data_IF_092063358003
#
_entry.id   IF_092063358003
#
_cell.length_a   1.000
_cell.length_b   1.000
_cell.length_c   1.000
_cell.angle_alpha   90.00
_cell.angle_beta   90.00
_cell.angle_gamma   90.00
#
_symmetry.space_group_name_H-M   'P 1'
#
loop_
_entity.id
_entity.type
_entity.pdbx_description
1 polymer ?
#
# COMPACT_ATOMS: atom_id res chain seq x y z
N UNK A 1 -24.97 36.30 -53.65
CA UNK A 1 -25.33 36.60 -52.88
C UNK A 1 -25.44 34.69 -53.04
N UNK A 2 -24.13 34.08 -51.76
CA UNK A 2 -24.13 32.27 -52.00
C UNK A 2 -24.86 32.29 -50.64
N UNK A 3 -25.32 31.38 -50.27
CA UNK A 3 -25.51 31.07 -49.28
C UNK A 3 -25.27 29.83 -48.78
N UNK A 4 -23.69 29.71 -47.65
CA UNK A 4 -23.39 28.94 -47.39
C UNK A 4 -24.55 28.06 -46.43
N UNK A 5 -24.59 26.47 -46.75
CA UNK A 5 -24.88 25.76 -45.69
C UNK A 5 -24.12 25.02 -44.87
N UNK A 6 -24.46 24.90 -43.52
CA UNK A 6 -22.83 24.44 -42.60
C UNK A 6 -24.01 23.06 -42.10
N UNK A 7 -23.17 21.92 -42.45
CA UNK A 7 -23.70 20.54 -42.05
C UNK A 7 -23.65 20.10 -40.45
N UNK A 8 -24.40 20.07 -39.85
CA UNK A 8 -24.21 20.02 -38.28
C UNK A 8 -23.91 18.16 -38.56
N UNK A 9 -22.88 17.53 -37.76
CA UNK A 9 -22.59 16.28 -37.46
C UNK A 9 -23.08 15.74 -36.28
N UNK A 10 -24.17 15.62 -36.02
CA UNK A 10 -24.20 15.11 -34.96
C UNK A 10 -23.24 13.55 -34.84
N UNK A 11 -22.36 13.90 -33.52
CA UNK A 11 -21.52 12.90 -32.56
C UNK A 11 -22.51 12.20 -31.52
N UNK A 12 -22.90 10.66 -31.69
CA UNK A 12 -23.70 9.98 -31.03
C UNK A 12 -22.62 9.32 -30.00
N UNK A 13 -22.33 9.96 -28.73
CA UNK A 13 -21.49 9.44 -27.35
C UNK A 13 -21.98 8.16 -26.85
N UNK A 14 -21.55 7.11 -27.21
CA UNK A 14 -21.72 5.72 -26.40
C UNK A 14 -21.57 5.98 -25.00
N UNK A 15 -22.28 6.50 -24.01
CA UNK A 15 -22.40 6.31 -22.59
C UNK A 15 -21.99 4.43 -22.27
N UNK A 16 -20.93 4.34 -22.21
CA UNK A 16 -20.07 3.34 -21.69
C UNK A 16 -20.45 2.97 -20.21
N UNK A 17 -21.15 1.97 -19.07
CA UNK A 17 -21.49 2.06 -18.03
C UNK A 17 -20.31 2.06 -17.20
N UNK A 18 -20.60 3.29 -16.52
CA UNK A 18 -19.68 3.73 -15.45
C UNK A 18 -19.71 3.16 -14.19
N UNK A 19 -19.14 1.96 -13.86
CA UNK A 19 -19.06 1.76 -12.64
C UNK A 19 -19.06 2.51 -11.41
N UNK A 20 -20.29 2.69 -10.98
CA UNK A 20 -20.39 3.80 -9.80
C UNK A 20 -19.64 2.79 -8.61
N UNK A 21 -18.21 3.36 -8.71
CA UNK A 21 -17.73 2.95 -6.90
C UNK A 21 -18.34 3.69 -5.92
N UNK A 22 -19.95 3.65 -5.06
CA UNK A 22 -20.16 4.28 -4.05
C UNK A 22 -19.34 3.87 -2.85
N UNK A 23 -18.97 4.96 -1.67
CA UNK A 23 -18.59 4.88 -0.69
C UNK A 23 -19.08 3.94 0.21
N UNK A 24 -19.38 2.98 -0.18
CA UNK A 24 -20.61 1.90 1.01
C UNK A 24 -19.28 1.50 1.92
N UNK A 25 -19.23 0.87 2.78
CA UNK A 25 -18.69 0.15 4.06
C UNK A 25 -17.81 -0.66 2.98
N UNK A 26 -15.95 -0.41 3.25
CA UNK A 26 -15.20 -1.71 2.50
C UNK A 26 -15.01 -3.07 3.80
N UNK A 27 -15.76 -3.34 4.17
CA UNK A 27 -15.89 -4.00 5.51
C UNK A 27 -16.27 -5.74 5.20
N UNK A 28 -17.27 -5.48 4.51
CA UNK A 28 -18.12 -6.80 3.69
C UNK A 28 -18.18 -6.88 2.28
N UNK A 29 -16.67 -6.61 1.40
CA UNK A 29 -17.10 -7.34 -0.11
C UNK A 29 -16.96 -8.35 -0.17
N UNK A 30 -18.06 -8.87 -0.27
CA UNK A 30 -18.76 -10.21 -0.60
C UNK A 30 -17.10 -11.53 -1.50
N UNK A 31 -17.05 -11.97 -0.33
CA UNK A 31 -15.87 -13.03 -0.64
C UNK A 31 -16.52 -13.73 -2.34
N UNK A 32 -17.96 -13.79 -2.55
CA UNK A 32 -17.68 -14.14 -3.88
C UNK A 32 -17.71 -13.91 -5.35
N UNK A 33 -16.94 -12.89 -4.70
CA UNK A 33 -16.13 -11.71 -6.50
C UNK A 33 -14.44 -11.86 -6.44
N UNK A 34 -13.77 -12.82 -5.85
CA UNK A 34 -12.37 -13.21 -5.25
C UNK A 34 -12.38 -14.23 -6.51
N UNK A 35 -12.01 -13.90 -7.96
CA UNK A 35 -11.66 -14.26 -9.37
C UNK A 35 -12.53 -15.41 -9.15
N UNK A 36 -12.89 -15.73 -10.58
CA UNK A 36 -13.81 -17.04 -11.09
C UNK A 36 -12.64 -18.06 -10.84
N UNK A 37 -12.91 -19.05 -10.44
CA UNK A 37 -11.67 -20.40 -10.42
C UNK A 37 -10.81 -21.11 -11.57
N UNK A 38 -11.19 -20.16 -12.75
CA UNK A 38 -10.65 -20.59 -14.00
C UNK A 38 -9.06 -19.88 -14.02
N UNK A 39 -8.03 -19.80 -13.09
CA UNK A 39 -6.92 -19.51 -13.07
C UNK A 39 -6.37 -20.69 -14.09
N UNK A 40 -5.82 -20.28 -15.36
CA UNK A 40 -5.08 -21.10 -15.94
C UNK A 40 -3.97 -22.32 -15.41
N UNK A 41 -4.30 -22.98 -16.33
CA UNK A 41 -3.31 -24.81 -15.08
C UNK A 41 -2.16 -24.07 -15.73
N UNK A 42 -1.44 -24.61 -14.25
CA UNK A 42 0.26 -24.46 -14.66
C UNK A 42 0.93 -25.11 -15.88
N UNK A 43 1.75 -24.85 -16.23
CA UNK A 43 2.02 -25.38 -17.87
C UNK A 43 2.51 -26.69 -17.17
N UNK A 44 1.98 -27.79 -17.80
CA UNK A 44 2.12 -28.97 -17.79
C UNK A 44 3.55 -29.69 -17.13
N UNK A 45 3.89 -30.30 -16.03
CA UNK A 45 5.23 -31.17 -15.73
C UNK A 45 5.81 -30.18 -14.69
N UNK A 46 4.75 -29.29 -13.98
CA UNK A 46 5.12 -28.54 -12.66
C UNK A 46 4.36 -28.30 -11.58
N UNK A 47 4.47 -28.79 -9.93
CA UNK A 47 3.41 -28.89 -9.14
C UNK A 47 3.35 -27.39 -8.77
N UNK A 48 1.91 -27.11 -9.39
CA UNK A 48 1.83 -25.81 -8.49
C UNK A 48 0.99 -25.50 -6.82
N UNK A 49 0.34 -25.11 -5.96
CA UNK A 49 0.35 -24.44 -4.69
C UNK A 49 -0.84 -24.33 -5.08
N UNK A 50 -1.67 -25.93 -4.68
CA UNK A 50 -3.16 -25.52 -3.91
C UNK A 50 -3.72 -24.57 -3.45
N UNK A 51 -4.73 -24.22 -2.97
CA UNK A 51 -5.22 -23.43 -2.40
C UNK A 51 -5.08 -23.45 -1.00
N UNK A 52 -5.57 -24.80 -0.74
CA UNK A 52 -5.14 -25.03 0.42
C UNK A 52 -3.76 -24.70 1.10
N UNK A 53 -2.83 -25.44 0.16
CA UNK A 53 -1.25 -24.50 0.75
C UNK A 53 -1.30 -23.13 0.74
N UNK A 54 -1.55 -22.47 0.13
CA UNK A 54 -1.58 -21.10 0.12
C UNK A 54 -2.32 -20.52 1.04
N UNK A 55 -3.68 -21.06 1.89
CA UNK A 55 -4.00 -20.32 2.75
C UNK A 55 -3.61 -20.88 4.17
N UNK A 56 -2.76 -22.17 4.32
CA UNK A 56 -1.93 -22.55 5.00
C UNK A 56 -0.62 -22.03 5.53
N UNK A 57 0.10 -21.06 4.16
CA UNK A 57 1.15 -20.50 3.84
C UNK A 57 0.97 -19.30 4.84
N UNK A 58 2.28 -19.02 5.73
CA UNK A 58 2.79 -17.60 6.18
C UNK A 58 2.41 -16.15 5.33
N UNK A 59 2.49 -16.66 4.48
CA UNK A 59 2.49 -15.62 3.53
C UNK A 59 1.15 -14.95 2.87
N UNK A 60 -0.23 -15.82 2.88
CA UNK A 60 -1.51 -15.51 3.75
C UNK A 60 -1.59 -14.62 4.68
N UNK A 61 -1.79 -15.08 5.52
CA UNK A 61 -2.19 -13.98 6.81
C UNK A 61 -1.06 -12.43 6.95
N UNK A 62 0.38 -12.72 6.11
CA UNK A 62 1.40 -11.97 6.30
C UNK A 62 1.11 -10.54 4.82
N UNK A 63 1.19 -11.12 3.66
CA UNK A 63 1.14 -10.54 2.51
C UNK A 63 -0.40 -10.51 1.76
N UNK A 64 -1.57 -11.53 2.65
CA UNK A 64 -2.57 -12.14 1.39
C UNK A 64 -2.34 -12.53 0.08
N UNK A 65 -1.33 -13.40 0.13
CA UNK A 65 -1.09 -14.44 -0.82
C UNK A 65 -1.90 -15.51 -0.53
N UNK A 66 -3.26 -15.65 -0.39
CA UNK A 66 -4.33 -16.82 0.04
C UNK A 66 -4.71 -17.45 -1.23
N UNK A 67 -4.26 -17.39 -2.44
CA UNK A 67 -4.52 -18.22 -3.30
C UNK A 67 -3.36 -18.67 -4.90
N UNK A 68 -3.63 -19.45 -5.29
CA UNK A 68 -2.62 -20.42 -6.67
C UNK A 68 -2.44 -19.02 -7.82
N UNK A 69 -1.52 -18.17 -7.82
CA UNK A 69 -1.39 -17.11 -8.95
C UNK A 69 0.09 -17.65 -9.39
N UNK A 70 -0.38 -18.43 -10.82
CA UNK A 70 0.97 -19.07 -11.66
C UNK A 70 1.84 -20.12 -11.13
N UNK A 71 3.23 -19.92 -10.76
CA UNK A 71 3.46 -20.90 -9.89
C UNK A 71 3.76 -20.57 -8.52
N UNK A 72 2.90 -19.47 -7.65
CA UNK A 72 3.15 -18.91 -6.64
C UNK A 72 2.11 -18.88 -6.03
N UNK A 73 2.06 -18.31 -4.49
CA UNK A 73 0.38 -18.05 -3.85
C UNK A 73 0.64 -15.86 -3.87
N UNK A 74 -0.47 -15.80 -4.14
CA UNK A 74 -1.17 -14.32 -4.76
C UNK A 74 -2.08 -13.59 -4.42
N UNK A 75 -2.33 -13.02 -4.06
CA UNK A 75 -3.54 -12.12 -3.94
C UNK A 75 -4.60 -12.90 -4.76
N UNK A 76 -5.63 -13.39 -4.40
CA UNK A 76 -7.39 -13.85 -5.16
C UNK A 76 -8.16 -12.32 -5.09
N UNK A 77 -8.21 -11.91 -4.20
CA UNK A 77 -8.59 -10.30 -4.41
C UNK A 77 -8.47 -9.55 -2.71
N UNK A 78 -9.18 -8.17 -3.02
CA UNK A 78 -8.95 -7.12 -2.14
C UNK A 78 -9.16 -7.36 -0.49
N UNK A 79 -10.50 -8.60 -0.24
CA UNK A 79 -10.23 -9.54 0.42
C UNK A 79 -9.26 -10.13 1.44
N UNK A 80 -8.60 -10.60 0.41
CA UNK A 80 -7.23 -11.17 0.97
C UNK A 80 -6.47 -10.14 1.01
N UNK A 81 -6.25 -9.04 0.70
CA UNK A 81 -5.23 -7.82 0.97
C UNK A 81 -5.48 -7.29 2.30
N UNK A 82 -7.00 -6.86 2.33
CA UNK A 82 -7.67 -6.13 3.84
C UNK A 82 -7.48 -7.51 4.64
N UNK A 83 -7.81 -8.67 4.77
CA UNK A 83 -7.68 -9.49 6.06
C UNK A 83 -5.97 -9.65 6.08
N UNK A 84 -4.84 -9.05 5.74
CA UNK A 84 -3.46 -9.37 5.59
C UNK A 84 -2.59 -8.66 6.52
N UNK A 85 -2.12 -8.83 7.27
CA UNK A 85 -0.95 -7.99 7.74
C UNK A 85 -0.30 -6.60 7.08
N UNK A 86 -0.14 -6.90 5.74
CA UNK A 86 0.03 -5.31 4.99
C UNK A 86 -0.45 -4.66 4.87
N UNK A 87 -2.14 -5.15 4.93
CA UNK A 87 -2.97 -3.65 4.89
C UNK A 87 -2.44 -3.02 6.32
N UNK A 88 -3.04 -3.32 6.97
CA UNK A 88 -2.52 -2.85 8.36
C UNK A 88 -1.39 -1.77 8.87
N UNK A 89 -0.56 -2.36 8.27
CA UNK A 89 0.74 -1.88 8.86
C UNK A 89 1.07 -0.95 7.68
N UNK A 90 0.79 -1.39 6.52
CA UNK A 90 1.27 -0.48 5.40
C UNK A 90 0.07 0.60 5.02
N UNK A 91 -0.55 0.00 5.11
CA UNK A 91 -2.01 0.78 3.92
C UNK A 91 -2.37 -0.01 2.80
N UNK A 92 -1.39 -1.05 2.50
CA UNK A 92 -1.62 -1.78 1.11
C UNK A 92 -2.50 -2.91 1.02
N UNK A 93 -3.68 -2.41 1.30
CA UNK A 93 -5.60 -3.23 1.56
C UNK A 93 -5.86 -3.41 -0.16
N UNK A 94 -5.42 -2.99 -1.11
CA UNK A 94 -6.14 -3.19 -2.33
C UNK A 94 -5.00 -3.95 -3.60
N UNK A 95 -5.68 -4.86 -3.96
CA UNK A 95 -4.94 -6.17 -4.85
C UNK A 95 -4.83 -5.22 -6.68
N UNK A 96 -3.41 -5.91 -6.48
CA UNK A 96 -2.66 -5.65 -7.85
C UNK A 96 -2.08 -6.79 -8.08
N UNK A 97 -2.03 -7.30 -9.78
CA UNK A 97 -1.41 -8.40 -9.76
C UNK A 97 0.36 -9.08 -9.62
N UNK A 98 -0.06 -9.73 -8.72
CA UNK A 98 0.87 -10.74 -8.13
C UNK A 98 1.15 -9.38 -6.28
N UNK A 99 0.30 -8.59 -5.93
CA UNK A 99 0.69 -7.65 -4.70
C UNK A 99 -0.49 -6.90 -4.30
N UNK A 100 -0.39 -6.92 -2.60
CA UNK A 100 -0.94 -5.97 -2.19
C UNK A 100 -0.57 -4.69 -2.26
N UNK A 101 -1.18 -3.50 -2.40
CA UNK A 101 -0.67 -2.32 -2.78
C UNK A 101 -1.31 -1.14 -2.18
N UNK A 102 -1.02 -0.10 -1.28
CA UNK A 102 -1.66 1.01 -1.11
C UNK A 102 -1.92 2.08 -2.32
N UNK A 103 -3.48 2.32 -2.75
CA UNK A 103 -3.90 2.92 -3.39
C UNK A 103 -5.19 3.94 -2.84
N UNK A 104 -5.07 4.35 -1.43
CA UNK A 104 -5.80 5.36 -0.89
C UNK A 104 -5.61 6.18 0.62
N UNK A 105 -5.27 6.99 0.06
CA UNK A 105 -4.73 8.30 1.68
C UNK A 105 -5.45 8.43 2.73
N UNK A 106 -6.61 7.70 2.99
CA UNK A 106 -7.65 7.41 4.05
C UNK A 106 -6.99 5.69 4.89
N UNK A 107 -6.03 4.68 3.96
CA UNK A 107 -5.66 3.76 4.08
C UNK A 107 -4.35 3.79 4.38
N UNK A 108 -3.68 4.82 4.47
CA UNK A 108 -2.16 5.31 4.51
C UNK A 108 -2.37 5.65 5.74
N UNK A 109 -3.31 6.86 6.46
CA UNK A 109 -3.92 7.24 7.46
C UNK A 109 -3.52 6.68 9.01
N UNK A 110 -5.16 5.59 8.46
CA UNK A 110 -5.08 4.40 9.35
C UNK A 110 -4.30 3.00 9.33
N UNK A 111 -2.76 3.55 8.84
CA UNK A 111 -1.88 2.03 9.32
C UNK A 111 -0.95 2.31 10.31
N UNK A 112 -0.74 1.48 10.83
CA UNK A 112 0.32 1.29 12.57
C UNK A 112 1.38 1.88 11.50
N UNK A 113 2.12 2.17 10.79
CA UNK A 113 2.97 2.41 9.76
C UNK A 113 2.96 4.52 9.93
N UNK A 114 1.97 4.51 9.34
CA UNK A 114 1.52 6.55 10.10
C UNK A 114 1.81 6.71 11.26
N UNK A 115 1.53 5.90 12.56
CA UNK A 115 1.43 6.44 13.66
C UNK A 115 2.96 6.17 13.81
N UNK A 116 3.55 4.72 13.82
CA UNK A 116 5.21 4.54 14.13
C UNK A 116 6.08 5.05 13.59
N UNK A 117 5.92 5.27 11.99
CA UNK A 117 7.57 6.14 11.22
C UNK A 117 6.80 6.83 10.53
N UNK A 118 5.42 7.31 10.43
CA UNK A 118 4.96 8.54 9.70
C UNK A 118 4.89 8.30 8.06
N UNK A 119 4.68 7.25 7.85
CA UNK A 119 4.41 7.30 6.59
C UNK A 119 2.99 6.78 5.93
N UNK A 120 1.89 8.65 6.51
CA UNK A 120 1.08 8.96 6.48
C UNK A 120 0.01 8.94 5.14
N UNK A 121 0.70 9.40 4.00
CA UNK A 121 0.76 9.79 2.71
C UNK A 121 0.59 8.92 1.20
N UNK A 122 -0.29 8.52 1.11
CA UNK A 122 -0.13 8.03 -0.63
C UNK A 122 0.56 8.92 -1.43
N UNK A 123 1.77 7.31 -1.48
CA UNK A 123 2.76 8.26 -2.68
C UNK A 123 3.92 7.05 -3.44
N UNK A 124 4.84 7.11 -3.65
CA UNK A 124 5.51 6.25 -4.42
C UNK A 124 6.76 6.28 -3.61
N UNK A 125 7.08 4.34 -3.53
CA UNK A 125 8.29 4.38 -3.19
C UNK A 125 8.77 2.84 -4.18
N UNK A 126 10.25 2.98 -4.96
CA UNK A 126 10.68 2.40 -5.81
C UNK A 126 10.06 1.92 -6.89
N UNK A 127 9.22 3.03 -7.30
CA UNK A 127 8.09 3.23 -8.28
C UNK A 127 6.88 2.71 -8.63
N UNK A 128 5.97 1.99 -7.21
CA UNK A 128 5.23 0.86 -6.72
C UNK A 128 4.36 2.23 -5.90
N UNK A 129 3.22 1.98 -5.87
CA UNK A 129 1.97 2.87 -5.00
C UNK A 129 2.74 2.33 -3.67
N UNK A 130 2.92 3.54 -2.51
CA UNK A 130 3.17 3.09 -1.12
C UNK A 130 2.95 3.90 -0.26
N UNK A 131 2.40 3.71 1.26
CA UNK A 131 2.26 5.18 2.38
C UNK A 131 4.06 5.62 2.31
N UNK A 132 3.85 7.03 2.29
CA UNK A 132 4.81 7.85 2.71
C UNK A 132 4.86 8.84 3.90
N UNK A 133 6.44 9.25 4.39
CA UNK A 133 6.15 10.80 4.68
C UNK A 133 6.45 11.72 3.78
N UNK A 134 5.31 12.92 3.91
CA UNK A 134 5.52 13.72 2.79
C UNK A 134 6.30 15.28 3.63
N UNK A 135 6.68 15.36 4.95
CA UNK A 135 7.29 16.31 5.09
C UNK A 135 7.66 15.82 6.91
N UNK A 136 8.57 16.89 7.24
CA UNK A 136 8.98 16.95 8.78
C UNK A 136 7.97 16.45 9.66
N UNK A 137 6.61 17.29 9.48
CA UNK A 137 5.25 17.12 10.08
C UNK A 137 4.91 16.07 10.70
N UNK A 138 5.22 14.50 9.18
CA UNK A 138 4.69 13.31 9.71
C UNK A 138 5.33 12.84 10.40
N UNK A 139 7.00 13.16 10.37
CA UNK A 139 8.49 12.39 11.09
C UNK A 139 7.99 12.83 12.40
N UNK A 140 7.78 13.82 12.43
CA UNK A 140 7.60 14.37 14.01
C UNK A 140 6.96 14.41 14.67
N UNK A 141 5.61 13.65 14.21
CA UNK A 141 4.54 13.18 14.72
C UNK A 141 4.62 11.53 15.50
N UNK A 142 5.62 10.85 14.67
CA UNK A 142 5.31 9.55 14.87
C UNK A 142 6.42 9.07 15.69
N UNK A 143 5.92 8.04 16.36
CA UNK A 143 6.53 7.25 17.63
C UNK A 143 8.23 7.08 17.43
N UNK A 144 8.71 6.59 16.11
CA UNK A 144 9.85 6.40 15.99
C UNK A 144 10.84 7.90 16.01
N UNK A 145 10.19 8.94 15.98
CA UNK A 145 10.88 9.80 16.14
C UNK A 145 11.45 10.21 17.82
N UNK A 146 10.63 9.86 19.01
CA UNK A 146 10.85 10.12 19.82
C UNK A 146 11.73 9.27 20.75
N UNK A 147 11.50 7.69 20.00
CA UNK A 147 12.20 6.48 20.42
C UNK A 147 13.49 6.34 19.96
N UNK A 148 13.35 6.61 18.27
CA UNK A 148 14.89 6.44 17.65
C UNK A 148 15.49 7.58 17.02
N UNK A 149 14.88 9.20 17.25
CA UNK A 149 15.45 10.33 16.45
C UNK A 149 15.21 10.28 14.68
N UNK A 150 14.45 9.41 14.60
CA UNK A 150 13.85 9.74 13.28
C UNK A 150 12.60 10.84 13.21
N UNK A 151 13.10 11.79 13.00
CA UNK A 151 12.40 13.24 13.27
C UNK A 151 12.34 13.83 11.77
N UNK A 152 13.50 13.53 10.33
CA UNK A 152 12.99 14.38 9.36
C UNK A 152 13.21 13.76 8.73
N UNK A 153 12.62 14.84 7.52
CA UNK A 153 11.85 13.66 6.40
C UNK A 153 12.95 13.80 5.45
N UNK A 154 13.30 12.69 4.96
CA UNK A 154 14.04 12.74 3.20
C UNK A 154 13.25 11.53 2.72
N UNK A 155 13.70 11.76 1.38
CA UNK A 155 13.27 11.08 -0.27
C UNK A 155 11.80 9.78 0.29
N UNK A 156 10.47 10.42 1.47
CA UNK A 156 9.51 9.52 1.51
C UNK A 156 9.53 8.64 2.68
N UNK A 157 10.60 8.94 3.02
CA UNK A 157 10.67 8.30 4.68
C UNK A 157 11.27 9.21 6.12
N UNK A 158 10.88 8.75 6.98
CA UNK A 158 11.75 9.44 8.28
C UNK A 158 13.00 8.74 8.77
N UNK A 159 13.74 10.21 9.07
CA UNK A 159 15.47 9.54 8.92
C UNK A 159 15.94 10.43 10.54
N UNK A 160 17.16 10.36 10.99
CA UNK A 160 18.13 10.81 12.08
C UNK A 160 18.69 12.08 10.58
N UNK A 161 18.32 13.15 10.82
CA UNK A 161 19.33 13.78 9.86
C UNK A 161 20.17 14.89 10.56
N UNK A 162 19.91 15.27 11.79
CA UNK A 162 20.69 15.93 12.49
C UNK A 162 20.77 15.96 13.73
N UNK A 163 21.92 16.61 14.67
CA UNK A 163 22.45 16.24 16.03
C UNK A 163 20.61 16.62 17.05
N UNK A 164 20.04 16.90 16.61
CA UNK A 164 18.86 17.95 17.62
C UNK A 164 18.06 16.61 17.20
N UNK A 165 17.31 15.91 16.33
CA UNK A 165 16.95 14.87 16.11
C UNK A 165 17.14 13.67 16.97
N UNK A 166 18.87 13.29 17.33
CA UNK A 166 18.81 11.87 18.01
C UNK A 166 19.29 12.81 19.39
N UNK A 167 19.35 14.13 20.36
CA UNK A 167 19.47 14.66 21.35
C UNK A 167 17.87 14.32 21.82
N UNK A 168 16.95 14.72 21.47
CA UNK A 168 15.76 14.30 21.98
C UNK A 168 15.10 12.91 22.06
N UNK A 169 15.73 12.06 21.69
CA UNK A 169 15.21 10.81 20.87
C UNK A 169 15.40 10.15 22.57
N UNK A 170 15.01 8.61 22.66
CA UNK A 170 15.43 7.92 23.72
C UNK A 170 16.55 7.07 23.94
N UNK A 171 16.89 7.13 22.49
CA UNK A 171 17.99 6.28 22.25
C UNK A 171 19.57 7.03 22.40
N UNK A 172 19.67 8.32 22.62
CA UNK A 172 20.14 8.88 23.42
C UNK A 172 20.18 9.39 24.67
N UNK A 173 19.49 9.01 25.30
CA UNK A 173 19.20 9.43 26.48
C UNK A 173 19.61 8.10 27.45
N UNK A 174 19.20 6.84 27.02
CA UNK A 174 19.29 5.27 27.49
C UNK A 174 21.11 5.10 26.98
N UNK A 175 20.95 5.13 25.81
CA UNK A 175 22.61 4.31 24.94
C UNK A 175 23.36 5.33 24.68
N UNK A 176 23.17 7.10 25.00
CA UNK A 176 24.48 7.94 24.77
C UNK A 176 24.48 8.08 22.97
N UNK A 177 23.69 7.56 22.54
CA UNK A 177 23.72 7.57 20.63
C UNK A 177 22.83 8.70 20.28
N UNK A 178 23.80 9.97 20.22
CA UNK A 178 23.60 11.03 20.36
C UNK A 178 23.40 11.64 18.97
N UNK A 179 24.80 10.33 18.08
CA UNK A 179 25.19 11.29 16.62
C UNK A 179 23.86 10.72 15.59
N UNK A 180 23.55 11.50 14.60
CA UNK A 180 23.04 11.29 13.47
C UNK A 180 24.22 10.22 12.25
N UNK A 181 24.14 9.02 11.78
CA UNK A 181 25.14 8.90 10.79
C UNK A 181 24.14 7.90 10.24
N UNK A 182 24.21 7.73 9.04
CA UNK A 182 23.19 7.19 8.14
C UNK A 182 21.79 7.11 7.85
N UNK A 183 21.38 7.95 8.66
CA UNK A 183 19.99 7.94 8.85
C UNK A 183 19.49 7.70 10.23
N UNK A 184 20.40 7.33 11.24
CA UNK A 184 20.04 6.91 12.08
C UNK A 184 20.63 6.98 13.52
N UNK A 185 20.58 7.08 14.57
CA UNK A 185 21.03 7.59 15.74
C UNK A 185 22.14 6.48 16.45
N UNK A 186 23.96 6.73 16.48
CA UNK A 186 24.81 6.18 17.11
C UNK A 186 25.32 7.08 17.96
#
# INVERSE_FOLDING_TARGET
MRRNRVLAVGLAVALFGGCNGGDSDPAAADASNCYPADLQPCATGAVCPTTAQCLSGPGCKAQGFCRPDGWQCGPGCDGDCEAAMVCRWHGACTRKPGACVATSEKRCQLSDFCRWEGLCHLGTEGGAPACVATGDADCKAADQCAQDGACSHLAGRCVAASKADCEGAQICKVYGKCKPDSGVCK
#
